data_IF_641495810121
#
_entry.id   IF_641495810121
#
_cell.length_a   1.000
_cell.length_b   1.000
_cell.length_c   1.000
_cell.angle_alpha   90.00
_cell.angle_beta   90.00
_cell.angle_gamma   90.00
#
_symmetry.space_group_name_H-M   'P 1'
#
loop_
_entity.id
_entity.type
_entity.pdbx_description
1 polymer ?
#
# COMPACT_ATOMS: atom_id res chain seq x y z
N UNK A 1 3.00 8.81 14.33
CA UNK A 1 2.21 9.50 13.08
C UNK A 1 2.79 10.02 11.90
N UNK A 2 4.36 9.93 11.92
CA UNK A 2 5.17 10.43 11.13
C UNK A 2 5.57 10.85 9.75
N UNK A 3 5.49 9.25 9.29
CA UNK A 3 5.73 8.59 8.41
C UNK A 3 5.07 9.31 7.21
N UNK A 4 3.65 9.02 7.56
CA UNK A 4 2.70 9.97 6.05
C UNK A 4 2.87 11.07 6.09
N UNK A 5 3.22 11.83 7.28
CA UNK A 5 2.96 13.50 6.95
C UNK A 5 4.77 13.46 5.96
N UNK A 6 5.55 12.72 5.82
CA UNK A 6 7.04 12.92 5.50
C UNK A 6 6.83 12.76 3.88
N UNK A 7 5.74 11.58 4.22
CA UNK A 7 5.37 10.79 2.53
C UNK A 7 4.67 12.25 2.11
N UNK A 8 3.78 12.76 2.33
CA UNK A 8 2.98 13.95 1.92
C UNK A 8 3.90 14.94 1.49
N UNK A 9 4.87 15.27 2.39
CA UNK A 9 5.84 16.45 2.33
C UNK A 9 6.49 16.22 0.91
N UNK A 10 6.44 15.12 0.55
CA UNK A 10 7.89 14.63 -0.89
C UNK A 10 6.30 14.52 -1.81
N UNK A 11 5.24 14.95 -1.64
CA UNK A 11 4.27 14.59 -2.86
C UNK A 11 3.35 13.48 -2.74
N UNK A 12 3.52 12.23 -2.42
CA UNK A 12 3.16 11.08 -2.70
C UNK A 12 1.83 11.61 -1.22
N UNK A 13 0.77 10.98 -1.99
CA UNK A 13 -0.23 11.26 -1.65
C UNK A 13 -1.12 9.72 -1.34
N UNK A 14 -2.49 8.70 -0.72
CA UNK A 14 -2.75 7.77 -1.02
C UNK A 14 -3.38 7.49 -2.02
N UNK A 15 -3.66 7.35 -2.67
CA UNK A 15 -4.59 6.50 -3.47
C UNK A 15 -5.52 5.01 -3.47
N UNK A 16 -5.24 4.37 -2.82
CA UNK A 16 -5.68 3.01 -2.52
C UNK A 16 -5.90 2.26 -0.99
N UNK A 17 -6.36 2.26 -0.37
CA UNK A 17 -6.82 1.72 0.59
C UNK A 17 -7.14 0.20 0.92
N UNK A 18 -6.93 -0.77 1.52
CA UNK A 18 -7.56 -2.06 1.67
C UNK A 18 -7.32 -2.61 2.69
N UNK A 19 -8.24 -3.38 3.74
CA UNK A 19 -8.36 -4.11 4.83
C UNK A 19 -9.05 -5.69 4.24
N UNK A 20 -7.86 -6.72 4.70
CA UNK A 20 -7.88 -7.68 4.22
C UNK A 20 -9.13 -8.11 5.42
N UNK A 21 -10.60 -8.51 4.73
CA UNK A 21 -11.74 -9.11 4.98
C UNK A 21 -11.74 -10.06 5.89
N UNK A 22 -11.37 -10.00 7.10
CA UNK A 22 -11.68 -11.59 8.41
C UNK A 22 -13.60 -12.17 8.12
N UNK A 23 -13.54 -13.63 8.65
CA UNK A 23 -14.18 -14.51 8.50
C UNK A 23 -15.25 -14.22 10.01
N UNK A 24 -13.84 -14.20 11.23
CA UNK A 24 -14.16 -14.12 12.48
C UNK A 24 -13.95 -12.38 12.73
N UNK A 25 -15.46 -12.49 13.81
CA UNK A 25 -15.24 -10.77 13.85
C UNK A 25 -14.31 -10.26 14.77
N UNK A 26 -14.17 -11.49 15.67
CA UNK A 26 -13.22 -10.98 16.88
C UNK A 26 -11.16 -10.97 16.30
N UNK A 27 -11.44 -10.85 14.86
CA UNK A 27 -9.83 -10.52 14.37
C UNK A 27 -10.04 -9.87 13.82
N UNK A 28 -11.01 -9.00 13.66
CA UNK A 28 -11.12 -7.87 12.65
C UNK A 28 -10.20 -6.62 13.16
N UNK A 29 -10.21 -6.62 14.30
CA UNK A 29 -8.96 -5.56 14.37
C UNK A 29 -7.84 -5.99 14.24
N UNK A 30 -7.41 -6.96 13.70
CA UNK A 30 -6.00 -7.69 13.76
C UNK A 30 -5.72 -7.92 12.07
N UNK A 31 -6.81 -7.63 11.21
CA UNK A 31 -6.57 -7.45 9.65
C UNK A 31 -5.31 -7.18 9.24
N UNK A 32 -4.49 -6.99 8.70
CA UNK A 32 -3.60 -6.44 7.41
C UNK A 32 -4.23 -5.35 6.82
N UNK A 33 -4.00 -3.99 6.99
CA UNK A 33 -4.20 -2.72 6.51
C UNK A 33 -3.04 -2.47 5.50
N UNK A 34 -3.43 -2.62 3.92
CA UNK A 34 -2.50 -1.93 3.16
C UNK A 34 -3.41 -0.40 2.24
N UNK A 35 -1.83 0.37 2.59
CA UNK A 35 -2.25 1.30 2.40
C UNK A 35 -1.04 1.81 0.80
N UNK A 36 -1.73 2.24 -0.38
CA UNK A 36 -0.45 2.90 -1.17
C UNK A 36 -0.71 4.14 -1.59
N UNK A 37 0.69 4.46 -1.58
CA UNK A 37 0.63 5.80 -2.20
C UNK A 37 1.36 6.05 -3.56
N UNK A 38 0.98 7.47 -3.96
CA UNK A 38 1.57 7.35 -5.56
C UNK A 38 1.71 9.10 -5.31
N UNK A 39 2.69 8.93 -6.51
CA UNK A 39 3.54 10.91 -6.15
C UNK A 39 2.10 11.51 -7.06
N UNK A 40 1.99 12.25 -6.41
CA UNK A 40 0.20 13.49 -7.26
C UNK A 40 0.39 13.70 -8.94
N UNK A 41 2.12 13.73 -9.61
CA UNK A 41 1.80 13.95 -11.03
C UNK A 41 2.03 12.61 -11.81
N UNK A 42 1.71 11.20 -10.98
CA UNK A 42 1.89 10.10 -11.17
C UNK A 42 0.54 9.01 -11.20
N UNK A 43 -0.51 10.06 -10.42
CA UNK A 43 -1.23 9.16 -10.07
C UNK A 43 -2.46 8.00 -11.45
N UNK A 44 -2.25 8.95 -12.26
CA UNK A 44 -3.50 8.03 -13.48
C UNK A 44 -2.68 7.32 -14.20
N UNK A 45 -1.13 6.84 -13.83
CA UNK A 45 -0.54 6.23 -15.01
C UNK A 45 -0.65 5.18 -14.63
N UNK A 46 -0.75 4.17 -15.80
CA UNK A 46 -0.44 2.57 -15.70
C UNK A 46 0.62 1.88 -14.86
N UNK A 47 1.78 2.59 -15.25
CA UNK A 47 2.44 2.33 -14.47
C UNK A 47 2.93 3.11 -13.97
N UNK A 48 3.23 3.13 -12.12
CA UNK A 48 3.37 4.42 -11.51
C UNK A 48 4.66 4.20 -10.23
N UNK A 49 5.64 5.04 -10.06
CA UNK A 49 5.71 4.96 -8.59
C UNK A 49 5.36 4.45 -7.39
N UNK A 50 5.42 3.64 -6.51
CA UNK A 50 3.99 3.67 -5.49
C UNK A 50 4.89 3.04 -4.09
N UNK A 51 4.75 3.65 -2.93
CA UNK A 51 4.90 2.97 -1.95
C UNK A 51 3.65 2.39 -1.30
N UNK A 52 3.81 1.18 -1.02
CA UNK A 52 3.01 0.12 -0.35
C UNK A 52 3.30 0.45 0.86
N UNK A 53 2.43 0.59 2.01
CA UNK A 53 2.22 -0.03 3.40
C UNK A 53 1.61 -1.06 3.69
N UNK A 54 2.02 -1.67 4.74
CA UNK A 54 1.49 -3.02 5.47
C UNK A 54 1.36 -2.59 6.47
N UNK A 55 0.57 -2.59 7.48
CA UNK A 55 0.07 -3.05 9.24
C UNK A 55 -0.50 -3.90 8.90
N UNK A 56 -0.26 -4.55 10.61
CA UNK A 56 -1.37 -5.67 11.41
C UNK A 56 -1.53 -5.37 12.68
N UNK A 57 -3.02 -4.88 13.35
CA UNK A 57 -2.87 -3.93 14.28
C UNK A 57 -2.82 -4.84 15.16
N UNK A 58 -1.90 -5.88 15.68
CA UNK A 58 -2.07 -6.99 16.96
C UNK A 58 -0.69 -6.70 17.88
N UNK A 59 0.04 -5.59 17.20
CA UNK A 59 1.69 -5.81 18.40
C UNK A 59 2.34 -6.74 18.12
N UNK A 60 2.18 -7.49 17.45
CA UNK A 60 3.06 -8.65 17.02
C UNK A 60 3.88 -8.22 15.35
N UNK A 61 3.26 -7.44 14.70
CA UNK A 61 3.77 -7.28 13.11
C UNK A 61 4.70 -5.79 12.87
N UNK A 62 5.30 -5.99 12.54
CA UNK A 62 6.54 -4.87 11.94
C UNK A 62 5.69 -4.26 10.59
N UNK A 63 5.67 -3.11 10.91
CA UNK A 63 5.54 -1.89 9.91
C UNK A 63 6.47 -2.90 8.62
N UNK A 64 5.82 -2.93 7.56
CA UNK A 64 6.52 -3.37 6.36
C UNK A 64 6.04 -2.03 5.17
N UNK A 65 7.10 -1.20 4.36
CA UNK A 65 6.96 -0.90 3.23
C UNK A 65 7.92 -1.27 2.47
N UNK A 66 7.25 -1.37 1.15
CA UNK A 66 7.57 -1.51 -0.37
C UNK A 66 7.79 -0.41 -0.92
N UNK A 67 8.63 0.01 -1.79
CA UNK A 67 8.87 0.37 -2.83
C UNK A 67 8.99 0.33 -3.95
N UNK A 68 8.20 0.82 -5.27
CA UNK A 68 8.75 0.08 -6.72
C UNK A 68 7.96 0.25 -7.51
N UNK A 69 8.35 0.27 -8.90
CA UNK A 69 7.20 1.13 -10.02
C UNK A 69 6.35 -0.10 -10.58
N UNK A 70 5.19 0.02 -9.92
CA UNK A 70 4.07 -0.99 -9.84
C UNK A 70 2.96 -0.29 -11.58
N UNK A 71 2.94 -1.65 -12.26
CA UNK A 71 1.56 -1.42 -13.14
C UNK A 71 0.33 -1.94 -12.65
N UNK A 72 -0.93 -0.90 -12.52
CA UNK A 72 -1.74 -1.52 -12.04
C UNK A 72 -2.49 -2.49 -13.62
N UNK A 73 -3.11 -3.73 -13.27
CA UNK A 73 -3.36 -4.70 -14.43
C UNK A 73 -5.14 -4.71 -13.61
N UNK A 74 -5.28 -4.86 -12.60
CA UNK A 74 -7.36 -4.61 -11.96
C UNK A 74 -6.82 -4.42 -10.59
N UNK A 75 -8.04 -3.92 -10.81
CA UNK A 75 -8.25 -2.79 -9.37
C UNK A 75 -8.68 -4.25 -8.02
N UNK A 76 -8.53 -5.43 -8.55
CA UNK A 76 -8.41 -7.17 -7.60
C UNK A 76 -7.11 -6.90 -7.03
N UNK A 77 -6.02 -5.62 -7.05
CA UNK A 77 -4.58 -5.92 -6.62
C UNK A 77 -3.66 -6.80 -7.10
N UNK A 78 -3.87 -7.23 -8.65
CA UNK A 78 -2.82 -8.09 -9.02
C UNK A 78 -1.18 -6.81 -9.28
N UNK A 79 -0.54 -7.20 -9.37
CA UNK A 79 0.56 -6.53 -9.09
C UNK A 79 1.40 -7.92 -9.97
N UNK A 80 1.68 -7.16 -11.28
CA UNK A 80 2.77 -7.67 -11.98
C UNK A 80 4.67 -7.05 -11.09
N UNK A 81 5.48 -8.10 -10.93
CA UNK A 81 6.88 -8.21 -11.11
C UNK A 81 7.47 -8.69 -12.17
N UNK A 82 7.79 -7.69 -12.72
CA UNK A 82 9.11 -8.26 -13.60
C UNK A 82 10.40 -8.36 -12.99
N UNK A 83 10.78 -9.73 -12.93
CA UNK A 83 11.94 -10.06 -12.66
C UNK A 83 13.00 -9.92 -14.00
N UNK A 84 14.11 -8.90 -13.70
CA UNK A 84 14.82 -8.63 -14.68
C UNK A 84 15.95 -9.87 -14.14
N UNK A 85 16.52 -10.60 -15.16
CA UNK A 85 16.96 -11.81 -15.60
C UNK A 85 18.32 -10.88 -16.12
#
# INVERSE_FOLDING_TARGET
MQVLDALRAEGFEPFMACQTRVRDQGKREHTKHMLRLRHASQILDQEANEIILLNSHDGSSSYQMIGGKFRFVCANGLVLGVNAN
#
